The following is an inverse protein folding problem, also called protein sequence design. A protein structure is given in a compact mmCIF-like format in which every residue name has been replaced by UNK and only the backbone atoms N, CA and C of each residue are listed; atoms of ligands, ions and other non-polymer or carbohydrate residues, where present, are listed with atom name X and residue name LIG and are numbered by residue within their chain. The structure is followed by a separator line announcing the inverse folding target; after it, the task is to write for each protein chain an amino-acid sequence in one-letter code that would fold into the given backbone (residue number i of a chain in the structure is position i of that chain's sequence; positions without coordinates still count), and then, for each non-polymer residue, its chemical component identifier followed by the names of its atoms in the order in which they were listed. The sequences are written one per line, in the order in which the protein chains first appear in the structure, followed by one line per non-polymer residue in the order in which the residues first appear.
data_IF_419787175740
#
_entry.id   IF_419787175740
#
_cell.length_a   1.000
_cell.length_b   1.000
_cell.length_c   1.000
_cell.angle_alpha   90.00
_cell.angle_beta   90.00
_cell.angle_gamma   90.00
#
_symmetry.space_group_name_H-M   'P 1'
#
loop_
_entity.id
_entity.type
_entity.pdbx_description
1 polymer ?
#
# COMPACT_ATOMS: atom_id res chain seq x y z
N UNK A 1 -2.77 -25.69 -10.99
CA UNK A 1 -3.09 -25.83 -9.51
C UNK A 1 -3.12 -24.63 -8.89
N UNK A 2 -2.02 -23.41 -8.71
CA UNK A 2 -1.75 -22.77 -8.42
C UNK A 2 -2.73 -21.48 -8.74
N UNK A 3 -3.17 -21.34 -10.26
CA UNK A 3 -4.45 -20.15 -10.43
C UNK A 3 -5.84 -20.47 -10.30
N UNK A 4 -5.93 -21.76 -10.02
CA UNK A 4 -7.10 -22.13 -9.40
C UNK A 4 -7.46 -21.41 -8.13
N UNK A 5 -5.91 -21.78 -7.41
CA UNK A 5 -6.10 -20.72 -5.62
C UNK A 5 -6.23 -19.74 -5.81
N UNK A 6 -5.27 -18.93 -6.83
CA UNK A 6 -5.41 -17.45 -6.75
C UNK A 6 -7.30 -16.99 -7.61
N UNK A 7 -7.46 -17.61 -8.16
CA UNK A 7 -8.82 -17.10 -8.46
C UNK A 7 -9.99 -17.24 -7.46
N UNK A 8 -9.91 -18.69 -6.50
CA UNK A 8 -11.19 -18.19 -5.30
C UNK A 8 -10.43 -17.50 -4.49
N UNK A 9 -9.72 -16.92 -4.05
CA UNK A 9 -8.90 -16.04 -2.94
C UNK A 9 -9.44 -14.92 -3.72
N UNK A 10 -9.23 -14.48 -5.04
CA UNK A 10 -9.83 -13.01 -5.62
C UNK A 10 -11.02 -12.72 -5.32
N UNK A 11 -11.98 -13.81 -5.72
CA UNK A 11 -13.13 -13.87 -5.53
C UNK A 11 -13.39 -13.31 -3.88
N UNK A 12 -12.84 -13.96 -3.20
CA UNK A 12 -13.26 -14.12 -1.64
C UNK A 12 -12.75 -12.51 -1.62
N UNK A 13 -11.88 -12.01 -1.71
CA UNK A 13 -10.97 -10.61 -1.44
C UNK A 13 -12.02 -9.86 -1.91
N UNK A 14 -11.97 -9.64 -3.08
CA UNK A 14 -12.47 -8.89 -4.17
C UNK A 14 -14.14 -8.27 -3.60
N UNK A 15 -14.79 -9.06 -3.60
CA UNK A 15 -16.57 -8.92 -3.50
C UNK A 15 -17.02 -7.60 -2.68
N UNK A 16 -15.38 -7.09 -1.88
CA UNK A 16 -16.27 -6.26 -0.42
C UNK A 16 -15.57 -5.17 -1.54
N UNK A 17 -14.67 -5.23 -1.90
CA UNK A 17 -13.78 -4.32 -2.89
C UNK A 17 -13.95 -3.04 -3.75
N UNK A 18 -14.61 -4.10 -4.12
CA UNK A 18 -15.14 -3.45 -5.84
C UNK A 18 -16.19 -2.52 -5.32
N UNK A 19 -17.57 -2.99 -4.29
CA UNK A 19 -18.24 -1.75 -3.68
C UNK A 19 -17.34 -0.64 -3.33
N UNK A 20 -16.46 -0.46 -2.53
CA UNK A 20 -15.77 0.66 -2.60
C UNK A 20 -15.60 1.16 -3.91
N UNK A 21 -14.67 0.67 -4.62
CA UNK A 21 -14.62 1.07 -6.35
C UNK A 21 -15.27 1.40 -6.76
N UNK A 22 -16.87 0.77 -6.68
CA UNK A 22 -17.84 1.58 -7.08
C UNK A 22 -18.24 2.80 -7.20
N UNK A 23 -18.45 2.41 -5.60
CA UNK A 23 -18.50 3.59 -4.97
C UNK A 23 -17.97 4.79 -5.14
N UNK A 24 -16.54 4.63 -5.02
CA UNK A 24 -15.69 5.87 -5.27
C UNK A 24 -15.92 6.36 -6.61
N UNK A 25 -15.77 5.49 -7.59
CA UNK A 25 -15.43 6.54 -9.00
C UNK A 25 -17.20 6.61 -9.57
N UNK A 26 -18.52 6.50 -8.73
CA UNK A 26 -19.59 6.98 -8.91
C UNK A 26 -19.76 8.42 -8.29
N UNK A 27 -19.09 8.74 -7.31
CA UNK A 27 -19.29 9.51 -6.35
C UNK A 27 -18.23 10.92 -7.21
N UNK A 28 -17.17 10.40 -7.66
CA UNK A 28 -16.26 10.86 -8.47
C UNK A 28 -16.78 11.95 -9.55
N UNK A 29 -17.75 10.48 -10.39
CA UNK A 29 -18.44 10.87 -11.93
C UNK A 29 -19.24 12.01 -11.35
N UNK A 30 -20.12 11.88 -10.46
CA UNK A 30 -20.78 12.54 -9.97
C UNK A 30 -20.10 14.22 -9.34
N UNK A 31 -19.54 14.28 -8.48
CA UNK A 31 -18.77 15.02 -8.19
C UNK A 31 -18.15 16.15 -9.21
N UNK A 32 -17.84 15.41 -10.21
CA UNK A 32 -17.59 16.16 -11.46
C UNK A 32 -18.53 16.57 -12.29
N UNK A 33 -19.60 16.06 -12.70
CA UNK A 33 -20.47 16.35 -13.33
C UNK A 33 -21.67 17.47 -12.41
N UNK A 34 -21.64 17.39 -11.31
CA UNK A 34 -22.01 19.09 -10.66
C UNK A 34 -21.04 19.80 -10.44
N UNK A 35 -19.69 19.75 -10.54
CA UNK A 35 -18.60 20.82 -10.78
C UNK A 35 -18.64 21.65 -11.96
N UNK A 36 -19.42 21.13 -12.83
CA UNK A 36 -19.06 21.38 -14.68
C UNK A 36 -20.78 22.71 -14.44
N UNK A 37 -21.49 22.70 -13.78
CA UNK A 37 -22.59 23.19 -13.78
C UNK A 37 -22.28 25.19 -12.91
N UNK A 38 -21.46 25.86 -13.60
CA UNK A 38 -20.96 27.51 -13.64
C UNK A 38 -22.35 27.93 -12.95
N UNK A 39 -21.89 28.87 -11.74
CA UNK A 39 -22.67 30.38 -11.45
C UNK A 39 -23.93 29.39 -10.29
N UNK A 40 -23.94 28.80 -9.44
CA UNK A 40 -24.69 27.93 -8.32
C UNK A 40 -23.68 27.19 -7.22
N UNK A 41 -23.18 27.89 -5.98
CA UNK A 41 -23.05 27.49 -5.34
C UNK A 41 -23.75 26.16 -4.48
N UNK A 42 -24.93 26.26 -4.85
CA UNK A 42 -25.72 24.65 -4.61
C UNK A 42 -24.67 23.74 -5.20
N UNK A 43 -24.55 23.45 -6.30
CA UNK A 43 -24.29 22.53 -7.17
C UNK A 43 -22.53 22.63 -6.83
N UNK A 44 -21.78 24.03 -6.49
CA UNK A 44 -20.42 23.82 -6.09
C UNK A 44 -20.11 23.03 -4.84
N UNK A 45 -20.69 23.14 -3.60
CA UNK A 45 -20.94 22.27 -2.25
C UNK A 45 -21.46 20.88 -2.24
N UNK A 46 -22.89 20.54 -3.66
CA UNK A 46 -22.55 19.08 -3.88
C UNK A 46 -21.40 18.87 -4.48
N UNK A 47 -20.99 19.28 -4.96
CA UNK A 47 -19.23 18.69 -6.06
C UNK A 47 -18.47 18.19 -4.64
N UNK A 48 -18.31 19.60 -4.19
CA UNK A 48 -16.79 19.46 -2.97
C UNK A 48 -17.93 17.98 -1.74
N UNK A 49 -18.89 17.61 -1.66
CA UNK A 49 -19.05 16.37 -1.32
C UNK A 49 -18.98 15.51 -1.57
N UNK A 50 -19.28 15.33 -2.91
CA UNK A 50 -19.77 13.92 -3.63
C UNK A 50 -17.79 13.92 -3.87
N UNK A 51 -16.99 14.70 -3.54
CA UNK A 51 -15.75 14.62 -4.18
C UNK A 51 -14.97 13.97 -2.49
N UNK A 52 -15.40 14.65 -1.65
CA UNK A 52 -15.15 14.02 -0.21
C UNK A 52 -15.57 12.86 -0.18
N UNK A 53 -16.53 12.00 -0.34
CA UNK A 53 -17.40 11.10 -0.25
C UNK A 53 -16.30 10.05 -1.24
N UNK A 54 -16.30 10.54 -2.46
CA UNK A 54 -15.42 9.80 -3.24
C UNK A 54 -13.70 9.62 -3.05
N UNK A 55 -13.23 10.28 -2.40
CA UNK A 55 -11.58 10.62 -1.48
C UNK A 55 -11.96 9.31 -0.79
N UNK A 56 -12.79 9.16 0.12
CA UNK A 56 -12.46 8.32 1.11
C UNK A 56 -13.45 6.75 0.81
N UNK A 57 -14.27 6.92 -0.15
CA UNK A 57 -14.39 5.16 -0.41
C UNK A 57 -13.16 5.19 -1.09
N UNK A 58 -12.16 5.39 -1.93
CA UNK A 58 -11.08 4.82 -2.65
C UNK A 58 -9.72 5.05 -1.66
N UNK A 59 -9.97 5.32 -0.38
CA UNK A 59 -8.73 5.32 0.60
C UNK A 59 -9.43 4.12 1.07
N UNK A 60 -10.59 3.89 1.24
CA UNK A 60 -11.30 2.70 2.35
C UNK A 60 -11.05 1.47 0.68
N UNK A 61 -11.01 1.45 0.09
CA UNK A 61 -10.73 0.53 -1.09
C UNK A 61 -9.34 -0.40 -0.61
N UNK A 62 -8.38 0.82 -0.83
CA UNK A 62 -6.78 0.68 -0.41
C UNK A 62 -6.36 -0.32 0.84
N UNK A 63 -7.02 0.53 2.34
CA UNK A 63 -6.92 -0.22 3.28
C UNK A 63 -7.76 -1.59 3.18
N UNK A 64 -8.83 -1.70 3.17
CA UNK A 64 -9.66 -2.92 2.81
C UNK A 64 -9.46 -3.63 1.73
N UNK A 65 -8.12 -3.79 1.08
CA UNK A 65 -7.46 -4.39 0.37
C UNK A 65 -6.41 -4.97 1.03
N UNK A 66 -5.71 -4.57 2.15
CA UNK A 66 -4.46 -5.11 3.54
C UNK A 66 -5.48 -6.13 4.14
N UNK A 67 -6.60 -5.31 4.68
CA UNK A 67 -6.91 -5.86 5.68
C UNK A 67 -7.69 -7.50 5.26
N UNK A 68 -8.50 -7.44 4.44
CA UNK A 68 -9.09 -8.07 3.17
C UNK A 68 -8.15 -9.61 3.71
N UNK A 69 -6.90 -9.21 2.90
CA UNK A 69 -5.90 -10.11 2.81
C UNK A 69 -5.51 -10.72 3.75
N UNK A 70 -5.27 -9.36 4.78
CA UNK A 70 -5.03 -10.44 6.39
C UNK A 70 -6.00 -11.41 6.81
N UNK A 71 -7.11 -10.85 6.69
CA UNK A 71 -8.24 -11.70 7.04
C UNK A 71 -8.46 -12.93 6.31
N UNK A 72 -8.44 -13.19 4.74
CA UNK A 72 -8.06 -14.11 4.21
C UNK A 72 -7.42 -15.60 4.75
N UNK A 73 -5.90 -14.86 4.87
CA UNK A 73 -4.53 -15.43 5.19
C UNK A 73 -5.42 -16.24 6.83
N UNK A 74 -5.95 -15.41 8.08
CA UNK A 74 -6.49 -16.16 8.76
C UNK A 74 -7.28 -16.51 9.00
N UNK A 75 -8.66 -17.00 8.25
CA UNK A 75 -9.97 -17.68 7.91
C UNK A 75 -9.38 -18.92 7.08
N UNK A 76 -8.52 -18.62 5.85
CA UNK A 76 -8.06 -19.61 4.95
C UNK A 76 -6.87 -20.90 5.75
N UNK A 77 -5.91 -20.20 6.62
CA UNK A 77 -4.57 -21.22 7.07
C UNK A 77 -5.26 -21.36 8.34
N UNK A 78 -6.06 -20.07 9.52
CA UNK A 78 -6.03 -20.95 10.89
C UNK A 78 -7.31 -21.26 11.42
N UNK A 79 -8.21 -20.76 10.57
CA UNK A 79 -10.05 -21.17 11.37
C UNK A 79 -11.09 -21.92 10.38
N UNK A 80 -12.06 -21.97 9.94
CA UNK A 80 -12.98 -22.97 9.94
C UNK A 80 -12.90 -23.11 8.46
N UNK A 81 -11.98 -22.59 7.22
CA UNK A 81 -11.27 -23.61 6.02
C UNK A 81 -9.83 -24.14 5.96
N UNK A 82 -9.36 -24.55 7.29
CA UNK A 82 -8.05 -24.69 7.59
C UNK A 82 -8.31 -26.08 7.28
N UNK A 83 -8.35 -26.94 7.96
CA UNK A 83 -8.79 -28.02 7.61
C UNK A 83 -9.08 -28.64 5.75
N UNK A 84 -9.73 -28.03 5.09
CA UNK A 84 -9.79 -28.10 3.80
C UNK A 84 -8.83 -27.89 3.37
N UNK A 85 -8.16 -26.62 3.34
CA UNK A 85 -6.87 -26.38 3.07
C UNK A 85 -5.55 -26.75 3.24
N UNK A 86 -5.40 -27.23 4.17
CA UNK A 86 -4.23 -28.53 4.37
C UNK A 86 -4.21 -29.51 3.98
N UNK A 87 -5.31 -30.22 3.98
CA UNK A 87 -6.13 -31.57 3.02
C UNK A 87 -5.61 -31.72 1.42
N UNK A 88 -5.72 -30.52 0.95
CA UNK A 88 -5.26 -30.55 -0.03
C UNK A 88 -3.49 -31.03 -0.75
N UNK A 89 -3.89 -31.86 -1.76
CA UNK A 89 -2.20 -32.60 -2.28
C UNK A 89 -1.50 -31.36 -2.86
N UNK A 90 -1.39 -29.96 -2.05
CA UNK A 90 -0.66 -28.88 -2.45
C UNK A 90 0.71 -28.47 -1.51
N UNK A 91 1.92 -28.34 -1.91
CA UNK A 91 2.62 -27.75 -1.33
C UNK A 91 2.24 -26.59 -0.48
N UNK A 92 2.76 -26.89 0.39
CA UNK A 92 2.33 -25.57 1.71
C UNK A 92 3.07 -24.13 0.88
N UNK A 93 4.32 -24.48 0.29
CA UNK A 93 4.75 -22.89 -0.19
C UNK A 93 3.97 -22.56 -1.29
N UNK A 94 3.58 -23.00 -2.05
CA UNK A 94 2.24 -22.95 -3.37
C UNK A 94 1.06 -22.54 -2.88
N UNK A 95 0.70 -22.56 -1.73
CA UNK A 95 -0.61 -22.20 -0.76
C UNK A 95 0.08 -21.16 -0.21
N UNK A 96 0.39 -20.69 0.15
CA UNK A 96 1.62 -19.23 1.04
C UNK A 96 1.82 -18.33 -0.57
N UNK A 97 2.15 -18.94 -1.59
CA UNK A 97 2.24 -18.24 -2.29
C UNK A 97 1.17 -17.50 -3.23
N UNK A 98 -0.09 -18.48 -3.36
CA UNK A 98 -1.16 -17.89 -4.03
C UNK A 98 -1.74 -16.55 -3.09
N UNK A 99 -1.61 -16.84 -1.30
CA UNK A 99 -2.13 -15.86 -0.89
C UNK A 99 -1.57 -14.57 -1.09
N UNK A 100 0.10 -15.05 -1.17
CA UNK A 100 0.81 -13.28 -1.37
C UNK A 100 0.24 -12.34 -2.38
N UNK A 101 0.04 -13.53 -3.47
CA UNK A 101 0.49 -12.99 -5.19
C UNK A 101 -1.43 -12.68 -5.40
N UNK A 102 -2.50 -13.14 -4.20
CA UNK A 102 -4.31 -12.54 -4.21
C UNK A 102 -4.09 -11.20 -3.88
N UNK A 103 -3.55 -11.16 -2.53
CA UNK A 103 -3.69 -10.17 -1.93
C UNK A 103 -2.71 -8.59 -2.64
N UNK A 104 -1.67 -8.58 -3.14
CA UNK A 104 -0.80 -8.07 -4.47
C UNK A 104 -1.52 -7.56 -5.47
N UNK A 105 -2.23 -8.35 -6.31
CA UNK A 105 -3.34 -8.47 -7.29
C UNK A 105 -4.10 -7.34 -6.60
N UNK A 106 -4.97 -7.48 -5.83
CA UNK A 106 -6.42 -6.87 -5.07
C UNK A 106 -5.41 -5.44 -5.15
N UNK A 107 -4.78 -5.48 -3.90
CA UNK A 107 -3.50 -3.88 -3.66
C UNK A 107 -3.57 -3.07 -5.02
N UNK A 108 -2.91 -3.55 -6.02
CA UNK A 108 -2.83 -3.46 -7.65
C UNK A 108 -3.89 -2.79 -8.40
N UNK A 109 -5.14 -3.73 -8.05
CA UNK A 109 -6.97 -3.38 -8.30
C UNK A 109 -7.13 -1.82 -7.70
N UNK A 110 -6.81 -2.18 -6.28
CA UNK A 110 -7.49 -0.90 -5.29
C UNK A 110 -6.72 0.61 -5.91
N UNK A 111 -5.67 0.19 -6.04
CA UNK A 111 -4.51 1.34 -6.60
C UNK A 111 -4.86 2.40 -7.62
N UNK A 112 -4.77 0.99 -8.71
CA UNK A 112 -5.10 1.55 -9.81
C UNK A 112 -6.80 2.34 -9.84
N UNK A 113 -7.39 1.62 -9.51
CA UNK A 113 -8.93 2.15 -9.34
C UNK A 113 -8.85 3.92 -8.79
N UNK A 114 -7.89 3.46 -7.78
CA UNK A 114 -8.08 5.21 -6.74
C UNK A 114 -7.55 6.25 -8.15
N UNK A 115 -6.48 5.58 -8.33
CA UNK A 115 -5.54 6.70 -9.34
C UNK A 115 -6.52 7.18 -10.44
N UNK A 116 -7.31 6.33 -10.91
CA UNK A 116 -8.71 6.91 -11.95
C UNK A 116 -9.60 7.86 -11.33
N UNK A 117 -9.97 7.33 -10.14
CA UNK A 117 -10.69 7.74 -9.53
C UNK A 117 -10.54 9.50 -9.08
N UNK A 118 -9.14 9.77 -8.97
CA UNK A 118 -7.83 10.85 -8.86
C UNK A 118 -8.38 11.81 -9.96
N UNK A 119 -7.98 11.05 -10.85
CA UNK A 119 -7.82 11.50 -12.45
C UNK A 119 -9.37 12.16 -12.85
N UNK A 120 -10.43 11.04 -12.72
CA UNK A 120 -11.84 12.19 -12.71
C UNK A 120 -12.10 13.07 -12.33
N UNK A 121 -11.55 13.31 -10.66
CA UNK A 121 -12.49 14.40 -9.87
C UNK A 121 -11.31 15.72 -10.10
N UNK A 122 -9.46 15.38 -10.30
CA UNK A 122 -9.12 16.48 -10.53
C UNK A 122 -8.76 17.05 -11.67
N UNK A 123 -8.81 16.17 -12.77
CA UNK A 123 -7.88 16.51 -14.18
C UNK A 123 -8.68 17.43 -14.80
N UNK A 124 -9.14 19.05 -15.02
CA UNK A 124 -9.36 19.84 -15.75
C UNK A 124 -8.29 20.61 -15.88
N UNK A 125 -8.19 21.29 -17.05
CA UNK A 125 -7.61 22.14 -17.95
C UNK A 125 -6.80 23.40 -16.72
N UNK A 126 -7.80 23.63 -16.31
CA UNK A 126 -7.27 24.82 -15.09
C UNK A 126 -5.87 23.84 -14.08
N UNK A 127 -6.21 22.93 -13.43
CA UNK A 127 -5.71 21.95 -12.41
C UNK A 127 -4.76 21.54 -13.08
N UNK A 128 -4.78 21.42 -14.19
CA UNK A 128 -3.94 20.47 -15.07
C UNK A 128 -2.23 22.06 -15.62
N UNK A 129 -2.73 23.27 -15.60
CA UNK A 129 -2.08 24.35 -15.30
C UNK A 129 -1.47 24.77 -14.55
N UNK A 130 -2.14 24.78 -13.34
CA UNK A 130 -1.92 24.93 -11.79
C UNK A 130 -0.72 23.60 -11.39
N UNK A 131 -0.88 22.41 -12.08
CA UNK A 131 -0.13 21.57 -11.43
C UNK A 131 1.38 21.77 -12.31
N UNK A 132 1.13 22.44 -13.87
CA UNK A 132 2.20 22.31 -14.61
C UNK A 132 3.10 23.29 -13.93
N UNK A 133 2.28 24.80 -13.87
CA UNK A 133 3.41 25.93 -13.24
C UNK A 133 3.59 25.77 -12.07
N UNK A 134 2.84 25.12 -10.83
CA UNK A 134 3.63 24.93 -9.76
C UNK A 134 4.13 23.92 -9.69
N UNK A 135 4.67 23.10 -10.70
CA UNK A 135 5.57 21.67 -10.62
C UNK A 135 6.74 22.18 -11.55
N UNK A 136 6.74 22.90 -12.63
CA UNK A 136 7.86 23.70 -12.94
C UNK A 136 8.50 24.73 -12.80
N UNK A 137 7.76 25.61 -11.61
CA UNK A 137 9.02 26.04 -10.33
C UNK A 137 9.87 25.48 -9.75
N UNK A 138 8.95 23.88 -9.56
CA UNK A 138 9.76 23.39 -8.28
C UNK A 138 11.43 22.35 -9.43
N UNK A 139 10.51 22.31 -10.42
CA UNK A 139 11.37 21.97 -11.19
C UNK A 139 12.50 22.54 -11.97
N UNK A 140 12.62 24.04 -12.46
CA UNK A 140 13.40 24.94 -12.89
C UNK A 140 14.43 25.04 -12.01
N UNK A 141 14.05 25.21 -10.43
CA UNK A 141 14.50 25.65 -9.52
C UNK A 141 15.86 24.70 -9.01
N UNK A 142 15.48 22.98 -9.44
CA UNK A 142 15.76 22.09 -8.86
C UNK A 142 16.68 21.09 -9.67
N UNK A 143 16.82 21.57 -11.30
CA UNK A 143 17.08 20.90 -12.03
C UNK A 143 16.62 19.60 -13.02
N UNK A 144 15.24 18.81 -11.72
CA UNK A 144 14.81 17.69 -11.89
C UNK A 144 13.78 17.68 -12.71
N UNK A 145 13.31 16.19 -13.38
CA UNK A 145 12.01 16.40 -14.15
C UNK A 145 10.97 16.02 -13.46
N UNK A 146 9.78 16.60 -13.24
CA UNK A 146 8.79 16.17 -12.59
C UNK A 146 8.01 14.93 -12.90
N UNK A 147 8.36 13.81 -13.99
CA UNK A 147 8.21 12.78 -14.31
C UNK A 147 9.18 11.91 -12.96
N UNK A 148 10.25 12.54 -12.89
CA UNK A 148 11.39 11.43 -11.98
C UNK A 148 11.00 11.69 -11.00
N UNK A 149 10.18 13.06 -10.25
CA UNK A 149 9.88 12.96 -9.10
C UNK A 149 8.12 12.16 -8.31
N UNK A 150 7.22 12.18 -9.69
CA UNK A 150 6.05 11.35 -9.50
C UNK A 150 6.03 9.91 -9.18
N UNK A 151 7.37 9.40 -10.24
CA UNK A 151 8.00 8.14 -10.37
C UNK A 151 8.21 7.73 -8.83
N UNK A 152 9.26 8.33 -8.52
CA UNK A 152 9.77 7.77 -7.07
C UNK A 152 8.78 8.02 -6.26
N UNK A 153 8.18 8.87 -5.91
CA UNK A 153 7.59 8.96 -4.81
C UNK A 153 5.99 7.90 -4.91
N UNK A 154 5.47 7.92 -6.05
CA UNK A 154 4.83 6.66 -6.76
C UNK A 154 5.25 5.13 -5.86
N UNK A 155 6.71 5.07 -6.33
CA UNK A 155 7.23 3.65 -5.99
C UNK A 155 7.23 3.77 -4.62
N UNK A 156 7.65 4.70 -3.83
CA UNK A 156 8.09 4.36 -2.53
C UNK A 156 6.57 4.47 -2.03
N UNK A 157 5.83 5.36 -1.83
CA UNK A 157 4.50 4.71 -0.94
C UNK A 157 4.01 3.33 -1.38
N UNK A 158 4.63 2.87 -3.00
CA UNK A 158 3.31 1.37 -3.09
C UNK A 158 4.71 0.28 -2.70
N UNK A 159 5.63 0.63 -2.65
CA UNK A 159 6.65 -0.01 -1.86
C UNK A 159 6.65 -0.22 -0.26
N UNK A 160 5.98 0.85 0.42
CA UNK A 160 5.40 0.70 1.44
C UNK A 160 4.52 0.29 1.84
N UNK A 161 3.65 0.67 1.07
CA UNK A 161 2.09 -0.61 1.27
C UNK A 161 2.33 -1.91 1.17
N UNK A 162 2.94 -2.12 0.36
CA UNK A 162 3.46 -3.90 0.12
C UNK A 162 4.34 -4.21 1.49
N UNK A 163 5.12 -3.66 2.16
CA UNK A 163 6.09 -3.45 3.23
C UNK A 163 4.80 -3.75 4.56
N UNK A 164 3.93 -2.73 4.33
CA UNK A 164 2.63 -3.08 5.61
C UNK A 164 2.06 -4.45 5.35
N UNK A 165 1.80 -4.67 4.53
CA UNK A 165 1.09 -6.17 4.19
C UNK A 165 1.82 -7.17 4.34
N UNK A 166 3.06 -7.05 4.10
CA UNK A 166 4.06 -8.35 4.67
C UNK A 166 4.96 -8.43 6.33
N UNK A 167 4.09 -7.47 6.87
CA UNK A 167 4.71 -6.80 8.41
C UNK A 167 3.70 -7.85 8.87
N UNK A 168 2.17 -7.60 8.81
CA UNK A 168 1.28 -7.93 9.18
C UNK A 168 0.72 -9.48 8.75
N UNK A 169 1.31 -10.17 7.42
CA UNK A 169 1.37 -11.23 7.47
C UNK A 169 2.52 -12.39 8.22
N UNK A 170 3.13 -11.84 7.98
CA UNK A 170 4.48 -12.20 9.00
C UNK A 170 4.12 -12.10 10.50
N UNK A 171 3.47 -11.33 10.76
CA UNK A 171 2.51 -11.50 12.34
C UNK A 171 1.82 -12.05 12.42
N UNK A 172 0.99 -12.65 11.19
CA UNK A 172 -0.13 -13.66 11.19
C UNK A 172 0.58 -14.69 11.67
N UNK A 173 1.27 -15.26 10.63
CA UNK A 173 2.06 -16.45 10.74
C UNK A 173 2.65 -16.85 11.57
N UNK A 174 3.86 -16.06 12.45
CA UNK A 174 4.94 -16.14 13.48
C UNK A 174 3.59 -15.91 14.67
N UNK A 175 2.41 -15.43 15.07
CA UNK A 175 1.94 -15.25 16.26
C UNK A 175 0.81 -16.41 16.06
N UNK A 176 0.52 -17.39 15.20
CA UNK A 176 -0.02 -17.89 15.12
C UNK A 176 0.39 -19.62 16.12
N UNK A 177 1.91 -19.81 15.99
CA UNK A 177 2.78 -20.72 16.06
C UNK A 177 3.01 -20.76 17.94
N UNK A 178 2.35 -19.71 18.65
CA UNK A 178 1.80 -19.30 20.10
C UNK A 178 1.26 -20.42 20.17
N UNK A 179 1.05 -21.15 21.75
CA UNK A 179 -0.28 -21.90 21.79
C UNK A 179 -1.50 -20.82 22.42
N UNK A 180 -1.30 -19.67 22.80
CA UNK A 180 -2.15 -18.87 24.23
C UNK A 180 -1.70 -17.39 23.73
N UNK A 181 -2.97 -17.41 23.39
CA UNK A 181 -3.38 -15.83 23.17
C UNK A 181 -2.79 -15.64 21.31
N UNK A 182 -2.74 -16.56 20.76
CA UNK A 182 -2.70 -16.07 19.05
C UNK A 182 -2.90 -14.85 18.89
N UNK A 183 -4.22 -14.28 18.71
CA UNK A 183 -4.96 -12.69 18.29
C UNK A 183 -3.78 -11.69 19.05
N UNK A 184 -3.10 -11.35 20.10
CA UNK A 184 -2.26 -10.61 20.50
C UNK A 184 -1.22 -10.65 19.99
N UNK A 185 -0.79 -11.92 19.96
CA UNK A 185 0.71 -12.16 19.35
C UNK A 185 0.80 -11.86 17.71
N UNK A 186 -0.46 -12.20 17.00
CA UNK A 186 -0.28 -11.82 15.99
C UNK A 186 0.11 -10.24 15.57
N UNK A 187 -0.94 -9.20 16.52
CA UNK A 187 -0.94 -7.88 16.17
C UNK A 187 0.40 -7.31 16.62
N UNK A 188 1.10 -8.11 18.18
CA UNK A 188 1.94 -7.52 18.85
C UNK A 188 3.07 -7.42 17.67
N UNK A 189 3.81 -8.69 16.95
CA UNK A 189 4.92 -9.06 16.24
C UNK A 189 4.45 -8.16 14.86
N UNK A 190 3.04 -7.89 14.63
CA UNK A 190 2.93 -7.40 13.19
C UNK A 190 3.55 -5.98 13.69
N UNK A 191 3.19 -5.16 14.38
CA UNK A 191 3.42 -4.10 14.58
C UNK A 191 4.55 -3.63 15.03
N UNK A 192 5.33 -4.36 15.82
CA UNK A 192 6.83 -4.81 16.44
C UNK A 192 7.79 -4.65 15.42
N UNK A 193 7.42 -5.56 14.05
CA UNK A 193 8.41 -5.78 12.86
C UNK A 193 8.05 -4.49 12.34
N UNK A 194 7.22 -3.97 12.02
CA UNK A 194 6.85 -2.70 11.42
C UNK A 194 7.95 -1.00 12.13
N UNK A 195 7.44 -1.22 13.30
CA UNK A 195 8.33 -0.44 14.09
C UNK A 195 9.90 -0.82 13.66
N UNK A 196 10.42 -2.11 13.70
CA UNK A 196 11.97 -2.46 14.15
C UNK A 196 12.60 -1.94 12.55
N UNK A 197 11.60 -2.06 11.68
CA UNK A 197 12.59 -1.28 10.18
C UNK A 197 12.07 -0.24 10.03
N UNK A 198 11.18 0.42 10.14
CA UNK A 198 11.39 1.80 10.42
C UNK A 198 11.78 2.57 11.18
N UNK A 199 12.87 1.86 12.09
CA UNK A 199 13.75 2.53 12.92
C UNK A 199 14.63 2.24 11.80
N UNK A 200 15.45 0.71 11.23
CA UNK A 200 16.58 0.51 10.98
C UNK A 200 16.93 1.23 9.93
N UNK A 201 15.54 2.15 9.01
CA UNK A 201 15.03 2.87 7.85
C UNK A 201 15.86 4.52 8.79
N UNK A 202 15.87 4.82 9.51
CA UNK A 202 16.00 5.97 10.23
C UNK A 202 17.04 5.82 10.19
N UNK A 203 17.66 4.87 11.20
CA UNK A 203 19.22 4.78 11.11
C UNK A 203 19.89 4.79 10.07
N UNK A 204 19.65 3.85 8.54
CA UNK A 204 20.27 4.27 7.39
C UNK A 204 20.11 5.43 7.19
N UNK A 205 19.22 6.24 7.21
CA UNK A 205 19.11 7.65 6.86
C UNK A 205 19.97 8.32 7.65
N UNK A 206 20.17 8.31 8.46
CA UNK A 206 20.72 9.03 9.22
C UNK A 206 22.46 8.64 9.43
N UNK A 207 22.79 7.50 9.26
CA UNK A 207 24.42 7.41 8.68
C UNK A 207 24.64 7.62 7.20
N UNK A 208 23.53 7.79 6.53
CA UNK A 208 23.75 8.53 5.12
C UNK A 208 24.36 9.70 5.26
N UNK A 209 23.68 10.82 6.31
CA UNK A 209 23.77 11.87 6.74
C UNK A 209 25.00 12.59 7.16
N UNK A 210 26.16 11.59 7.73
CA UNK A 210 27.09 11.63 8.18
C UNK A 210 27.85 11.77 6.71
N UNK A 211 27.60 11.33 5.82
CA UNK A 211 28.87 11.56 4.51
C UNK A 211 28.07 12.22 3.74
N UNK A 212 26.98 13.02 3.57
CA UNK A 212 26.18 13.66 2.52
C UNK A 212 25.83 15.32 3.76
N UNK A 213 26.70 16.39 3.41
CA UNK A 213 26.00 17.30 4.17
C UNK A 213 24.48 17.79 3.34
N UNK A 214 24.18 17.84 2.20
CA UNK A 214 23.11 17.91 1.76
C UNK A 214 21.75 16.66 2.44
N UNK A 215 22.00 16.04 2.76
CA UNK A 215 21.09 14.56 3.74
C UNK A 215 20.92 15.69 4.71
N UNK A 216 22.07 15.55 5.58
CA UNK A 216 22.55 16.27 6.92
C UNK A 216 21.39 17.39 7.20
N UNK A 217 21.24 18.51 5.97
CA UNK A 217 20.68 19.64 6.14
C UNK A 217 18.72 19.35 5.71
N UNK A 218 18.56 18.39 4.84
CA UNK A 218 17.25 17.51 5.08
C UNK A 218 16.60 17.44 6.35
N UNK A 219 17.75 16.75 7.06
CA UNK A 219 17.17 15.82 8.49
C UNK A 219 17.18 17.07 9.64
N UNK A 220 18.53 18.63 9.75
CA UNK A 220 18.56 18.88 10.79
C UNK A 220 17.97 20.32 10.64
N UNK A 221 17.13 20.42 9.48
CA UNK A 221 16.96 21.57 8.97
C UNK A 221 17.68 23.10 8.02
N UNK A 222 18.44 22.50 7.75
CA UNK A 222 19.71 23.52 7.04
C UNK A 222 18.69 24.29 5.83
N UNK A 223 19.23 25.33 5.94
CA UNK A 223 18.56 26.45 4.57
C UNK A 223 18.34 25.90 3.39
N UNK A 224 19.25 24.76 2.62
CA UNK A 224 19.27 24.55 1.64
C UNK A 224 18.43 23.07 1.16
N UNK A 225 17.29 23.40 0.71
CA UNK A 225 16.33 22.20 0.19
C UNK A 225 17.22 21.43 -0.83
N UNK A 226 17.36 20.34 -1.25
CA UNK A 226 17.43 20.15 -2.43
C UNK A 226 17.16 18.69 -2.67
N UNK A 227 16.37 18.89 -3.89
CA UNK A 227 15.36 17.64 -4.39
C UNK A 227 16.04 16.53 -4.85
N UNK A 228 17.23 16.64 -5.20
CA UNK A 228 18.27 15.93 -6.41
C UNK A 228 18.35 14.99 -4.90
N UNK A 229 18.35 15.51 -4.02
CA UNK A 229 19.01 14.76 -2.37
C UNK A 229 17.84 13.92 -2.25
N UNK A 230 16.99 14.44 -1.95
CA UNK A 230 15.47 13.62 -2.09
C UNK A 230 15.41 12.50 -2.49
N UNK A 231 14.96 12.77 -3.99
CA UNK A 231 15.45 11.37 -4.98
C UNK A 231 15.75 10.34 -4.20
N UNK A 232 17.33 10.71 -4.16
CA UNK A 232 18.30 9.68 -3.72
C UNK A 232 18.02 9.11 -2.77
N UNK A 233 17.61 10.06 -1.32
CA UNK A 233 17.30 9.32 -0.51
C UNK A 233 15.65 8.14 -0.47
N UNK A 234 15.01 8.98 -1.41
CA UNK A 234 13.95 7.84 -1.75
C UNK A 234 14.12 7.05 -1.91
N UNK A 235 14.88 6.71 -3.19
CA UNK A 235 15.81 5.10 -3.85
C UNK A 235 16.39 4.40 -2.92
N UNK A 236 17.12 4.68 -2.10
CA UNK A 236 18.12 4.22 -1.23
C UNK A 236 16.71 3.42 -0.54
N UNK A 237 15.85 4.20 0.01
CA UNK A 237 14.72 3.57 0.95
C UNK A 237 13.90 3.16 0.36
N UNK A 238 13.39 3.28 -0.90
CA UNK A 238 12.89 2.23 -1.96
C UNK A 238 13.72 0.60 -1.66
N UNK A 239 15.24 0.65 -2.38
CA UNK A 239 15.71 -0.24 -2.26
C UNK A 239 15.72 -1.12 -0.95
N UNK A 240 15.88 -0.91 0.22
CA UNK A 240 15.97 -0.95 1.37
C UNK A 240 14.61 -1.80 2.15
N UNK A 241 13.01 -1.47 1.46
CA UNK A 241 12.20 -1.91 1.58
C UNK A 241 12.10 -2.95 0.63
N UNK A 242 12.51 -3.22 -1.28
CA UNK A 242 12.55 -4.03 -1.26
C UNK A 242 13.60 -5.63 -0.92
N UNK A 243 14.53 -5.30 -0.34
CA UNK A 243 15.42 -6.17 0.49
C UNK A 243 14.50 -6.77 1.69
N UNK A 244 14.16 -5.91 2.40
CA UNK A 244 13.36 -6.73 3.46
C UNK A 244 12.08 -6.83 3.30
N UNK A 245 11.49 -6.53 2.42
CA UNK A 245 10.07 -7.40 1.72
C UNK A 245 10.83 -8.75 1.40
N UNK A 246 11.84 -9.21 0.41
CA UNK A 246 12.17 -10.57 0.25
C UNK A 246 12.18 -11.06 1.51
N UNK A 247 13.35 -11.24 2.32
CA UNK A 247 13.92 -11.45 3.89
C UNK A 247 12.61 -11.53 4.56
N UNK A 248 11.31 -11.09 4.59
CA UNK A 248 10.17 -10.95 5.31
C UNK A 248 9.45 -12.18 4.41
N UNK A 249 9.33 -12.71 2.89
CA UNK A 249 8.61 -13.59 2.26
C UNK A 249 9.30 -14.76 2.27
N UNK A 250 10.43 -14.47 2.57
CA UNK A 250 11.42 -16.09 2.80
C UNK A 250 11.51 -16.55 4.09
N UNK A 251 11.22 -15.59 4.79
CA UNK A 251 11.59 -16.54 6.48
C UNK A 251 9.94 -16.67 6.46
N UNK A 252 8.74 -15.92 6.46
CA UNK A 252 7.64 -15.91 6.66
C UNK A 252 7.46 -17.35 6.12
N UNK A 253 7.74 -17.95 4.34
CA UNK A 253 7.57 -19.35 3.96
C UNK A 253 8.32 -19.92 4.68
N UNK A 254 9.37 -20.28 5.34
CA UNK A 254 9.80 -20.92 5.86
C UNK A 254 8.99 -21.42 7.37
N UNK A 255 8.72 -20.42 8.07
CA UNK A 255 8.06 -21.09 9.10
C UNK A 255 7.30 -21.01 8.86
N UNK A 256 5.84 -20.92 8.06
CA UNK A 256 5.15 -21.06 7.65
C UNK A 256 5.06 -22.83 6.93
N UNK A 257 5.88 -23.35 6.69
CA UNK A 257 6.66 -24.78 5.50
C UNK A 257 6.93 -25.81 7.21
N UNK A 258 7.16 -25.06 8.53
CA UNK A 258 7.80 -26.06 8.86
C UNK A 258 6.41 -26.68 10.10
N UNK A 259 4.92 -26.32 9.76
CA UNK A 259 3.90 -26.90 10.52
C UNK A 259 3.21 -25.51 11.07
N UNK A 260 1.89 -25.74 10.68
CA UNK A 260 0.85 -25.20 11.53
C UNK A 260 0.33 -25.29 12.77
N UNK A 261 -0.20 -24.90 13.96
CA UNK A 261 -0.55 -25.19 14.95
C UNK A 261 -2.15 -24.64 14.26
N UNK A 262 -3.15 -25.85 14.46
CA UNK A 262 -4.44 -26.28 14.33
C UNK A 262 -5.37 -26.36 15.28
N UNK A 263 -4.99 -24.99 16.70
CA UNK A 263 -5.96 -25.66 17.92
C UNK A 263 -6.51 -24.43 17.91
#
# INVERSE_FOLDING_TARGET
MLGKLIKYDLKWILKLILIYCFLGIFFAVTGRLFGLIENSMFFDIISKVCNGISIAMLINAVVNAVIRGWVRIIYNLYKDESYLTHTLPIKKSTQFLSKVLSILITMLIAVGVTIIGLIIMYLSKDTIEFLKTSLNIITDSLNTSIASLIITLSVLLFLQLIFITFSGIFGIILGNTFNRKKGIYTVLIGFLTYICVNVIILLITLLLSVFNDNIYSILFGGTTFNVETLLTISWVISAVYLVIIAILYFVTNKIFNKGVNIE
#
